data_IF_168816905994
#
_entry.id   IF_168816905994
#
_cell.length_a   1.000
_cell.length_b   1.000
_cell.length_c   1.000
_cell.angle_alpha   90.00
_cell.angle_beta   90.00
_cell.angle_gamma   90.00
#
_symmetry.space_group_name_H-M   'P 1'
#
loop_
_entity.id
_entity.type
_entity.pdbx_description
1 polymer ?
#
# COMPACT_ATOMS: atom_id res chain seq x y z
N UNK A 1 -24.82 17.65 -10.45
CA UNK A 1 -24.48 16.12 -10.07
C UNK A 1 -24.47 15.87 -8.70
N UNK A 2 -25.81 15.77 -7.92
CA UNK A 2 -26.22 15.74 -6.19
C UNK A 2 -24.81 14.16 -5.74
N UNK A 3 -23.90 15.18 -5.15
CA UNK A 3 -23.12 14.24 -4.27
C UNK A 3 -23.65 13.46 -3.10
N UNK A 4 -24.16 12.25 -3.57
CA UNK A 4 -24.35 11.75 -2.24
C UNK A 4 -23.65 11.65 -1.31
N UNK A 5 -24.30 11.99 0.16
CA UNK A 5 -23.60 12.21 1.27
C UNK A 5 -22.92 11.34 1.69
N UNK A 6 -21.29 10.91 1.41
CA UNK A 6 -21.20 9.91 1.76
C UNK A 6 -21.39 9.44 3.60
N UNK A 7 -21.24 8.53 4.12
CA UNK A 7 -21.40 7.85 5.48
C UNK A 7 -20.30 8.33 5.94
N UNK A 8 -20.01 9.43 7.34
CA UNK A 8 -18.46 9.41 7.87
C UNK A 8 -17.99 8.35 7.90
N UNK A 9 -18.14 6.94 8.59
CA UNK A 9 -17.46 5.80 7.93
C UNK A 9 -16.49 5.61 6.92
N UNK A 10 -17.22 6.22 5.86
CA UNK A 10 -16.91 5.73 4.62
C UNK A 10 -15.72 6.29 4.15
N UNK A 11 -15.80 7.99 4.24
CA UNK A 11 -14.72 9.20 4.50
C UNK A 11 -13.42 8.65 5.63
N UNK A 12 -14.19 7.97 6.70
CA UNK A 12 -12.85 7.72 7.74
C UNK A 12 -12.15 6.64 6.76
N UNK A 13 -12.69 5.61 6.11
CA UNK A 13 -12.23 4.12 5.18
C UNK A 13 -11.26 4.70 4.46
N UNK A 14 -11.77 5.47 3.83
CA UNK A 14 -10.81 6.37 2.71
C UNK A 14 -9.51 7.31 3.20
N UNK A 15 -9.57 7.92 4.24
CA UNK A 15 -8.48 8.35 4.83
C UNK A 15 -7.41 7.48 5.19
N UNK A 16 -7.93 6.40 6.42
CA UNK A 16 -7.29 5.34 6.50
C UNK A 16 -6.40 4.28 5.83
N UNK A 17 -6.96 4.22 4.19
CA UNK A 17 -6.44 3.73 3.11
C UNK A 17 -5.41 4.46 2.58
N UNK A 18 -5.23 5.74 2.54
CA UNK A 18 -4.53 6.63 1.38
C UNK A 18 -3.56 6.87 2.51
N UNK A 19 -3.65 6.72 3.98
CA UNK A 19 -2.86 7.38 4.96
C UNK A 19 -1.84 5.79 4.69
N UNK A 20 -2.45 4.83 4.76
CA UNK A 20 -1.61 3.45 4.87
C UNK A 20 -0.93 3.17 3.41
N UNK A 21 -1.13 3.86 2.42
CA UNK A 21 -0.82 3.81 1.06
C UNK A 21 0.17 4.86 1.10
N UNK A 22 0.28 5.71 1.34
CA UNK A 22 1.14 6.97 1.42
C UNK A 22 2.82 6.02 2.47
N UNK A 23 2.51 5.32 4.00
CA UNK A 23 3.18 4.60 5.01
C UNK A 23 3.74 3.72 3.69
N UNK A 24 3.19 2.55 2.73
CA UNK A 24 4.04 1.43 2.02
C UNK A 24 4.53 2.23 1.21
N UNK A 25 4.62 3.26 0.50
CA UNK A 25 5.41 4.14 -0.32
C UNK A 25 6.44 4.47 0.47
N UNK A 26 6.48 4.78 0.99
CA UNK A 26 7.57 5.25 2.17
C UNK A 26 8.62 3.99 2.24
N UNK A 27 7.99 3.08 2.96
CA UNK A 27 8.84 2.06 3.38
C UNK A 27 9.32 1.44 2.60
N UNK A 28 8.56 1.13 1.16
CA UNK A 28 9.08 0.25 0.18
C UNK A 28 9.97 1.42 -0.88
N UNK A 29 10.04 2.25 -0.54
CA UNK A 29 11.09 3.50 -0.87
C UNK A 29 12.47 3.37 0.05
N UNK A 30 11.91 3.18 1.10
CA UNK A 30 13.36 2.86 2.30
C UNK A 30 14.06 1.29 2.15
N UNK A 31 13.16 0.49 1.85
CA UNK A 31 13.70 -0.87 1.21
C UNK A 31 14.38 -0.79 0.15
N UNK A 32 14.21 -0.26 -0.88
CA UNK A 32 15.40 -0.15 -2.24
C UNK A 32 16.37 1.06 -1.38
N UNK A 33 16.37 1.86 -0.97
CA UNK A 33 17.51 2.84 -1.07
C UNK A 33 18.55 2.44 0.16
N UNK A 34 17.41 1.78 1.44
CA UNK A 34 18.69 1.18 2.42
C UNK A 34 19.60 -0.05 1.65
N UNK A 35 19.09 -0.45 0.76
CA UNK A 35 19.97 -2.13 -0.18
C UNK A 35 21.33 -1.24 -0.90
N UNK A 36 20.74 -0.08 -1.79
CA UNK A 36 21.69 0.99 -2.21
C UNK A 36 23.40 1.09 -1.18
N UNK A 37 22.69 1.23 -0.07
CA UNK A 37 23.83 1.92 1.30
C UNK A 37 24.21 0.25 1.40
N UNK A 38 23.81 -0.38 1.86
CA UNK A 38 23.95 -1.61 2.34
C UNK A 38 25.15 -2.37 1.53
N UNK A 39 24.79 -2.88 0.27
CA UNK A 39 25.77 -3.11 -0.62
C UNK A 39 26.94 -2.64 -1.27
N UNK A 40 26.74 -1.21 -1.06
CA UNK A 40 27.91 -0.28 -0.56
C UNK A 40 29.11 -0.21 0.17
N UNK A 41 28.79 -1.06 1.35
CA UNK A 41 29.34 -1.33 2.60
C UNK A 41 29.76 -2.32 2.69
N UNK A 42 29.24 -3.61 1.79
CA UNK A 42 29.64 -4.93 2.43
C UNK A 42 29.67 -5.83 0.78
N UNK A 43 30.63 -6.14 -0.03
CA UNK A 43 30.60 -6.60 -0.85
C UNK A 43 31.28 -8.07 -0.46
N UNK A 44 30.11 -9.14 -0.28
CA UNK A 44 30.26 -10.57 0.16
C UNK A 44 29.05 -10.89 -0.98
N UNK A 45 29.30 -11.71 -1.87
CA UNK A 45 28.07 -12.32 -2.88
C UNK A 45 26.88 -13.32 -2.08
N UNK A 46 27.08 -13.65 -0.65
CA UNK A 46 26.28 -14.16 -0.11
C UNK A 46 24.65 -13.04 0.17
N UNK A 47 25.41 -11.76 0.74
CA UNK A 47 23.80 -10.84 0.67
C UNK A 47 23.72 -10.39 -0.18
N UNK A 48 23.98 -10.36 -1.69
CA UNK A 48 23.48 -10.15 -2.95
C UNK A 48 21.72 -10.74 -3.20
N UNK A 49 21.53 -11.85 -3.03
CA UNK A 49 20.44 -12.74 -2.75
C UNK A 49 19.70 -12.34 -2.29
N UNK A 50 19.87 -11.87 -0.83
CA UNK A 50 18.83 -11.42 0.23
C UNK A 50 18.58 -9.82 0.08
N UNK A 51 19.30 -9.15 -1.16
CA UNK A 51 19.46 -8.20 -1.37
C UNK A 51 18.09 -7.58 -2.50
N UNK A 52 18.19 -8.38 -3.38
CA UNK A 52 17.51 -8.38 -4.14
C UNK A 52 15.55 -8.98 -4.19
N UNK A 53 15.63 -9.67 -3.65
CA UNK A 53 13.93 -9.78 -2.72
C UNK A 53 13.57 -8.51 -2.06
N UNK A 54 14.69 -7.73 -1.10
CA UNK A 54 13.83 -6.74 -0.51
C UNK A 54 13.76 -5.88 -1.28
N UNK A 55 14.14 -5.46 -2.75
CA UNK A 55 14.19 -4.62 -3.51
C UNK A 55 12.61 -4.95 -4.27
N UNK A 56 12.20 -6.47 -4.75
CA UNK A 56 11.07 -6.83 -5.06
C UNK A 56 10.58 -6.52 -4.34
N UNK A 57 10.33 -6.40 -2.76
CA UNK A 57 9.10 -6.57 -2.11
C UNK A 57 9.06 -4.63 -1.96
N UNK A 58 10.44 -3.82 -1.98
CA UNK A 58 9.99 -2.42 -1.97
C UNK A 58 8.97 -2.10 -3.62
N UNK A 59 9.23 -2.51 -4.05
CA UNK A 59 8.79 -2.67 -5.40
C UNK A 59 7.33 -2.77 -5.30
N UNK A 60 6.86 -3.62 -4.81
CA UNK A 60 5.42 -4.31 -4.72
C UNK A 60 4.61 -3.54 -3.62
N UNK A 61 5.40 -3.03 -2.67
CA UNK A 61 4.52 -2.21 -1.88
C UNK A 61 4.25 -1.20 -2.58
N UNK A 62 5.54 -0.36 -2.95
CA UNK A 62 5.13 1.23 -3.73
C UNK A 62 4.17 1.03 -5.14
N UNK A 63 4.02 -0.54 -6.21
CA UNK A 63 3.01 -0.66 -6.59
C UNK A 63 1.30 -0.72 -5.91
N UNK A 64 1.27 -1.16 -4.68
CA UNK A 64 0.44 -1.67 -3.70
C UNK A 64 -0.46 -0.33 -3.52
N UNK A 65 0.33 0.46 -2.89
CA UNK A 65 0.23 1.98 -2.48
C UNK A 65 -0.62 3.05 -3.66
N UNK A 66 0.14 2.83 -4.77
CA UNK A 66 0.21 3.53 -6.46
C UNK A 66 -0.99 3.01 -6.54
N UNK A 67 -1.45 1.91 -6.82
CA UNK A 67 -3.11 1.26 -7.31
C UNK A 67 -3.78 1.59 -6.17
N UNK A 68 -3.99 1.86 -4.87
CA UNK A 68 -4.69 2.72 -4.15
C UNK A 68 -4.93 4.21 -4.59
N UNK A 69 -3.64 4.83 -4.64
CA UNK A 69 -3.52 6.30 -4.68
C UNK A 69 -4.97 6.54 -6.40
N UNK A 70 -4.05 5.79 -6.87
CA UNK A 70 -5.13 5.93 -8.63
C UNK A 70 -6.76 5.22 -8.04
N UNK A 71 -7.34 3.99 -7.23
CA UNK A 71 -8.28 4.05 -7.19
C UNK A 71 -9.25 5.18 -6.35
N UNK A 72 -8.56 5.67 -5.43
CA UNK A 72 -9.29 7.22 -4.71
C UNK A 72 -8.88 8.48 -5.94
N UNK A 73 -8.80 8.10 -6.86
CA UNK A 73 -8.22 9.47 -8.25
C UNK A 73 -7.55 10.84 -7.41
N UNK A 74 -6.44 10.06 -6.66
CA UNK A 74 -5.07 11.08 -6.18
C UNK A 74 -4.61 10.93 -7.40
N UNK A 75 -4.14 10.10 -8.28
CA UNK A 75 -3.03 10.21 -9.23
C UNK A 75 -4.02 9.63 -10.37
N UNK A 76 -3.92 10.55 -11.86
CA UNK A 76 -4.28 10.20 -12.73
C UNK A 76 -3.69 9.29 -13.08
N UNK A 77 -3.90 8.14 -13.10
CA UNK A 77 -3.39 6.33 -14.00
C UNK A 77 -4.72 6.35 -14.80
N UNK A 78 -4.64 5.23 -15.45
CA UNK A 78 -5.41 4.67 -16.54
C UNK A 78 -5.75 3.31 -15.92
N UNK A 79 -6.13 2.84 -14.98
CA UNK A 79 -6.55 2.13 -13.53
C UNK A 79 -7.88 2.39 -13.48
N UNK A 80 -9.09 1.30 -14.07
CA UNK A 80 -10.37 1.66 -13.88
C UNK A 80 -10.46 0.40 -12.50
N UNK A 81 -9.95 0.48 -11.50
CA UNK A 81 -10.68 -0.78 -10.27
C UNK A 81 -11.17 0.45 -8.92
N UNK A 82 -12.52 -0.23 -9.14
CA UNK A 82 -13.34 -0.22 -7.92
C UNK A 82 -12.57 -0.67 -6.75
N UNK A 83 -12.71 0.75 -5.48
CA UNK A 83 -12.51 0.10 -4.69
C UNK A 83 -13.34 -0.08 -3.54
N UNK A 84 -13.71 -1.45 -3.36
CA UNK A 84 -14.16 -1.81 -2.68
C UNK A 84 -13.82 -2.37 -1.79
N UNK A 85 -14.64 -2.68 0.08
CA UNK A 85 -13.80 -3.11 0.77
C UNK A 85 -12.93 -4.58 0.58
N UNK A 86 -13.59 -5.25 -0.62
CA UNK A 86 -12.86 -7.08 -0.85
C UNK A 86 -11.69 -6.13 -1.83
N UNK A 87 -11.21 -5.47 -2.26
CA UNK A 87 -10.14 -5.15 -2.81
C UNK A 87 -9.36 -4.43 -1.76
N UNK A 88 -9.99 -3.73 -0.93
CA UNK A 88 -8.37 -2.73 0.24
C UNK A 88 -8.17 -4.04 0.69
N UNK A 89 -9.15 -5.18 0.95
CA UNK A 89 -9.07 -6.23 2.20
C UNK A 89 -7.61 -7.26 1.66
N UNK A 90 -7.58 -7.52 0.04
CA UNK A 90 -6.65 -7.96 -0.74
C UNK A 90 -5.67 -7.14 -1.12
N UNK A 91 -5.53 -6.12 -1.19
CA UNK A 91 -4.33 -5.25 -0.96
C UNK A 91 -3.50 -4.85 0.26
N UNK A 92 -4.37 -5.03 0.97
CA UNK A 92 -4.02 -4.88 2.49
C UNK A 92 -2.81 -6.56 2.96
N UNK A 93 -3.54 -7.80 2.94
CA UNK A 93 -3.18 -8.60 2.91
C UNK A 93 -1.64 -9.56 1.93
N UNK A 94 -1.79 -8.57 0.90
CA UNK A 94 -0.80 -9.42 -0.18
C UNK A 94 0.42 -7.97 0.22
N UNK A 95 0.38 -6.58 0.92
CA UNK A 95 0.98 -5.83 1.24
C UNK A 95 1.47 -6.38 3.04
N UNK A 96 0.98 -7.23 3.69
CA UNK A 96 1.01 -7.74 4.87
C UNK A 96 2.72 -8.91 4.69
N UNK A 97 1.83 -9.82 3.46
CA UNK A 97 2.79 -10.82 3.00
C UNK A 97 4.47 -10.04 2.38
N UNK A 98 4.23 -8.58 1.34
CA UNK A 98 5.40 -8.23 1.39
C UNK A 98 6.13 -7.32 2.56
N UNK A 99 5.93 -7.67 3.60
CA UNK A 99 6.69 -6.47 4.54
C UNK A 99 6.32 -5.33 4.71
N UNK A 100 4.88 -4.89 4.20
CA UNK A 100 4.30 -3.30 4.54
C UNK A 100 3.72 -3.06 5.91
N UNK A 101 3.91 -3.94 7.20
CA UNK A 101 4.28 -3.66 8.11
C UNK A 101 2.31 -2.08 8.69
N UNK A 102 3.14 -1.58 9.37
CA UNK A 102 1.59 -0.79 9.82
C UNK A 102 1.29 -0.03 8.52
N UNK A 103 1.54 0.15 7.67
CA UNK A 103 0.86 0.82 5.90
C UNK A 103 0.17 -0.43 5.60
N UNK A 104 0.21 -1.52 5.28
CA UNK A 104 -0.93 -2.49 5.53
C UNK A 104 -2.21 -2.89 6.55
N UNK A 105 -1.39 -2.69 7.67
CA UNK A 105 -2.41 -2.63 8.56
C UNK A 105 -3.76 -1.55 8.95
N UNK A 106 -3.02 -0.28 8.55
CA UNK A 106 -3.88 0.75 7.72
C UNK A 106 -5.14 0.58 6.76
N UNK A 107 -4.58 -0.19 5.71
CA UNK A 107 -5.39 -0.20 5.02
C UNK A 107 -6.64 -1.62 4.82
N UNK A 108 -5.79 -2.92 5.99
CA UNK A 108 -6.68 -3.60 6.53
C UNK A 108 -8.33 -2.95 7.24
N UNK A 109 -7.48 -2.19 8.15
CA UNK A 109 -8.68 -1.52 8.70
C UNK A 109 -9.34 -0.55 8.47
N UNK A 110 -9.00 -0.16 7.37
CA UNK A 110 -9.74 0.76 6.57
C UNK A 110 -11.16 -0.31 5.49
N UNK A 111 -10.62 -1.60 5.29
CA UNK A 111 -11.21 -2.87 4.30
C UNK A 111 -12.31 -3.31 5.26
N UNK A 112 -11.92 -3.07 6.92
CA UNK A 112 -13.14 -3.77 7.92
C UNK A 112 -13.76 -2.41 8.17
N UNK A 113 -13.39 -1.24 7.96
CA UNK A 113 -14.45 -0.34 8.28
C UNK A 113 -15.33 0.02 7.18
N UNK A 114 -14.79 -0.07 6.02
CA UNK A 114 -15.42 0.50 4.83
C UNK A 114 -16.47 -1.01 4.63
N UNK A 115 -16.35 -2.17 5.02
CA UNK A 115 -17.16 -3.43 4.60
C UNK A 115 -18.70 -3.17 5.91
N UNK A 116 -17.76 -2.50 7.03
CA UNK A 116 -18.88 -2.24 8.00
C UNK A 116 -19.85 -1.07 7.91
N UNK A 117 -19.26 -0.05 6.43
CA UNK A 117 -20.53 0.90 6.24
C UNK A 117 -20.88 0.78 5.00
N UNK A 118 -21.09 -0.97 4.28
CA UNK A 118 -21.47 -1.23 3.47
C UNK A 118 -22.55 -2.07 3.70
N UNK A 119 -22.43 -2.88 5.05
CA UNK A 119 -23.57 -4.06 5.42
C UNK A 119 -24.73 -2.67 6.24
#
# INVERSE_FOLDING_TARGET
MPRKKKSGLKILAEILALIGATILIVYGAMYIVGISLTVFSMFHMKTVIFSLGRIINGIILILIGLIVFASYDVIKISLKTEMTWTTLLVLGIASLIFGGGLGSLLILLAAIIDLVATV
#
